data_IF_978172656600
#
_entry.id   IF_978172656600
#
_cell.length_a   1.000
_cell.length_b   1.000
_cell.length_c   1.000
_cell.angle_alpha   90.00
_cell.angle_beta   90.00
_cell.angle_gamma   90.00
#
_symmetry.space_group_name_H-M   'P 1'
#
loop_
_entity.id
_entity.type
_entity.pdbx_description
1 polymer ?
#
# COMPACT_ATOMS: atom_id res chain seq x y z
N UNK A 1 13.33 15.21 -17.17
CA UNK A 1 12.89 16.49 -15.92
C UNK A 1 13.49 15.56 -14.67
N UNK A 2 14.18 15.98 -13.94
CA UNK A 2 14.56 15.25 -12.70
C UNK A 2 13.37 15.03 -11.59
N UNK A 3 13.91 14.30 -10.86
CA UNK A 3 12.34 13.47 -9.56
C UNK A 3 12.08 14.89 -9.15
N UNK A 4 12.91 15.22 -8.30
CA UNK A 4 12.45 16.74 -7.42
C UNK A 4 11.62 17.77 -8.23
N UNK A 5 11.60 18.15 -9.67
CA UNK A 5 11.17 18.98 -9.90
C UNK A 5 9.51 18.19 -10.37
N UNK A 6 9.65 17.27 -11.12
CA UNK A 6 8.55 16.47 -11.13
C UNK A 6 7.49 16.65 -10.10
N UNK A 7 8.21 16.19 -8.20
CA UNK A 7 7.29 16.37 -7.36
C UNK A 7 6.73 17.97 -6.95
N UNK A 8 7.99 18.70 -7.40
CA UNK A 8 7.38 20.31 -7.63
C UNK A 8 5.71 20.32 -7.91
N UNK A 9 6.16 20.12 -9.27
CA UNK A 9 5.29 20.55 -10.17
C UNK A 9 4.05 19.49 -9.65
N UNK A 10 3.92 18.46 -9.27
CA UNK A 10 2.82 17.87 -8.85
C UNK A 10 2.26 18.35 -7.81
N UNK A 11 3.01 18.87 -6.61
CA UNK A 11 2.81 19.59 -5.62
C UNK A 11 1.66 20.80 -5.66
N UNK A 12 2.81 21.78 -6.71
CA UNK A 12 2.00 22.99 -7.44
C UNK A 12 0.71 23.15 -7.85
N UNK A 13 0.16 21.64 -8.26
CA UNK A 13 -0.84 21.38 -8.93
C UNK A 13 -1.83 21.04 -8.02
N UNK A 14 -1.37 20.24 -6.35
CA UNK A 14 -2.34 19.98 -5.92
C UNK A 14 -1.85 19.80 -4.56
N UNK A 15 -1.44 21.10 -4.21
CA UNK A 15 -1.29 21.95 -2.83
C UNK A 15 -2.25 21.97 -1.61
N UNK A 16 -3.57 21.61 -2.63
CA UNK A 16 -4.84 22.21 -1.25
C UNK A 16 -5.26 20.55 -1.35
N UNK A 17 -4.56 19.29 -1.54
CA UNK A 17 -4.79 18.48 -0.82
C UNK A 17 -3.91 18.19 0.27
N UNK A 18 -2.72 18.78 0.58
CA UNK A 18 -1.80 18.47 1.57
C UNK A 18 -1.85 19.32 2.44
N UNK A 19 -2.10 18.61 3.97
CA UNK A 19 -2.08 18.98 5.44
C UNK A 19 -0.74 19.20 6.19
N UNK A 20 -0.64 20.40 6.80
CA UNK A 20 0.73 19.88 7.49
C UNK A 20 0.45 18.81 8.57
N UNK A 21 1.36 18.30 8.78
CA UNK A 21 1.07 17.09 9.87
C UNK A 21 1.59 17.61 11.49
N UNK A 22 2.29 18.71 11.55
CA UNK A 22 2.08 19.42 12.77
C UNK A 22 1.43 20.03 13.43
N UNK A 23 0.95 20.56 12.19
CA UNK A 23 -0.36 21.90 13.23
C UNK A 23 -1.40 21.65 12.26
N UNK A 24 -1.72 20.54 11.45
CA UNK A 24 -2.91 19.93 10.98
C UNK A 24 -3.81 21.05 9.65
N UNK A 25 -2.99 22.29 9.85
CA UNK A 25 -3.39 23.52 8.55
C UNK A 25 -2.70 23.10 7.68
N UNK A 26 -3.42 23.71 6.28
CA UNK A 26 -3.18 23.73 5.12
C UNK A 26 -1.78 23.90 4.97
N UNK A 27 -0.95 23.53 3.55
CA UNK A 27 0.30 23.98 2.96
C UNK A 27 -0.47 25.05 2.13
N UNK A 28 0.32 26.21 1.71
CA UNK A 28 0.14 27.14 1.62
C UNK A 28 1.24 28.08 0.75
N UNK A 29 2.22 27.29 0.23
CA UNK A 29 3.39 27.24 -0.15
C UNK A 29 4.52 26.71 -1.20
N UNK A 30 5.21 26.61 -1.87
CA UNK A 30 6.48 26.01 -2.61
C UNK A 30 7.35 27.00 -2.88
N UNK A 31 8.15 26.78 -1.36
CA UNK A 31 9.11 27.87 -1.77
C UNK A 31 10.80 26.86 -1.92
N UNK A 32 11.21 27.10 -3.22
CA UNK A 32 12.64 26.21 -3.69
C UNK A 32 12.06 24.96 -3.95
N UNK A 33 12.85 24.42 -2.25
CA UNK A 33 12.37 22.52 -2.40
C UNK A 33 11.33 22.31 -1.21
N UNK A 34 10.58 22.90 -0.90
CA UNK A 34 10.07 23.16 0.64
C UNK A 34 8.54 23.79 0.82
N UNK A 35 7.88 22.71 1.09
CA UNK A 35 6.19 23.73 1.05
C UNK A 35 6.39 23.81 2.76
N UNK A 36 5.38 24.88 2.73
CA UNK A 36 5.58 26.03 3.61
C UNK A 36 3.49 26.04 4.27
N UNK A 37 3.23 25.57 5.34
CA UNK A 37 2.05 25.63 5.60
C UNK A 37 1.64 27.15 6.11
N UNK A 38 0.18 27.55 6.39
CA UNK A 38 0.40 28.46 7.22
C UNK A 38 0.69 29.38 8.44
N UNK A 39 0.95 28.41 9.15
CA UNK A 39 1.69 28.58 10.39
C UNK A 39 3.19 28.46 10.17
N UNK A 40 3.22 28.76 9.20
CA UNK A 40 5.05 28.79 9.04
C UNK A 40 5.98 27.43 9.44
N UNK A 41 5.56 26.26 9.08
CA UNK A 41 6.35 24.87 9.52
C UNK A 41 7.00 24.50 7.80
N UNK A 42 7.90 24.10 7.62
CA UNK A 42 8.46 24.28 6.90
C UNK A 42 9.06 22.48 6.51
N UNK A 43 8.74 21.91 5.02
CA UNK A 43 8.73 20.45 5.21
C UNK A 43 9.78 20.38 3.56
N UNK A 44 10.80 19.94 3.84
CA UNK A 44 11.74 19.71 2.43
C UNK A 44 11.45 18.33 2.28
N UNK A 45 11.28 18.92 0.42
CA UNK A 45 11.47 17.42 -0.72
C UNK A 45 13.09 16.76 -0.58
N UNK A 46 13.31 15.75 -0.44
CA UNK A 46 14.47 15.13 -0.88
C UNK A 46 14.89 15.08 -2.42
N UNK A 47 16.03 15.34 -2.70
CA UNK A 47 16.33 14.64 -3.65
C UNK A 47 15.80 13.90 -4.75
N UNK A 48 14.81 12.79 -4.54
CA UNK A 48 14.32 12.12 -5.27
C UNK A 48 12.85 12.60 -5.19
N UNK A 49 12.64 13.49 -4.73
CA UNK A 49 11.24 13.94 -5.14
C UNK A 49 10.15 13.85 -4.03
N UNK A 50 10.64 13.07 -2.42
CA UNK A 50 9.59 12.71 -1.37
C UNK A 50 9.50 13.74 -0.49
N UNK A 51 8.40 13.70 0.46
CA UNK A 51 8.15 14.55 1.33
C UNK A 51 8.55 13.65 2.57
N UNK A 52 8.97 13.85 4.02
CA UNK A 52 9.08 12.84 5.11
C UNK A 52 8.18 13.50 5.55
N UNK A 53 6.74 13.18 6.14
CA UNK A 53 5.26 13.81 6.65
C UNK A 53 5.13 13.21 7.62
N UNK A 54 6.32 12.39 8.79
CA UNK A 54 5.95 11.40 10.16
C UNK A 54 6.62 12.83 11.19
N UNK A 55 5.77 12.91 12.33
CA UNK A 55 6.11 13.74 13.18
C UNK A 55 7.41 13.32 14.57
N UNK A 56 7.36 12.12 14.14
CA UNK A 56 8.19 11.58 14.98
C UNK A 56 8.79 10.29 14.27
N UNK A 57 9.92 9.89 14.91
CA UNK A 57 10.90 8.81 14.67
C UNK A 57 9.72 7.39 15.05
N UNK A 58 10.05 6.49 13.63
CA UNK A 58 9.09 5.61 13.72
C UNK A 58 9.94 4.12 13.41
N UNK A 59 10.41 3.32 14.26
CA UNK A 59 10.69 2.16 13.63
C UNK A 59 9.83 1.35 13.29
N UNK A 60 10.02 0.76 11.82
CA UNK A 60 9.35 -0.14 11.21
C UNK A 60 9.73 -1.31 10.85
N UNK A 61 9.34 -2.43 11.24
CA UNK A 61 10.06 -3.84 11.25
C UNK A 61 10.21 -4.24 9.66
N UNK A 62 9.64 -3.37 9.57
CA UNK A 62 9.30 -3.34 7.30
C UNK A 62 10.77 -2.63 6.83
N UNK A 63 11.26 -1.92 7.69
CA UNK A 63 12.67 -1.16 7.06
C UNK A 63 13.94 -2.32 6.92
N UNK A 64 13.55 -2.56 6.11
CA UNK A 64 14.55 -4.40 5.20
C UNK A 64 14.43 -4.36 3.64
N UNK A 65 15.47 -3.27 2.84
CA UNK A 65 15.58 -3.40 1.60
C UNK A 65 15.91 -4.81 0.98
N UNK A 66 16.56 -5.29 1.54
CA UNK A 66 16.01 -7.23 0.98
C UNK A 66 15.16 -7.44 0.42
N UNK A 67 14.04 -7.33 1.65
CA UNK A 67 12.61 -7.99 2.24
C UNK A 67 12.03 -6.77 0.76
N UNK A 68 12.06 -5.23 0.69
CA UNK A 68 11.54 -4.64 -0.39
C UNK A 68 11.77 -5.09 -2.01
N UNK A 69 13.24 -5.84 -2.15
CA UNK A 69 13.81 -6.24 -3.26
C UNK A 69 13.07 -7.06 -3.42
N UNK A 70 12.69 -8.34 -2.90
CA UNK A 70 11.78 -9.39 -2.78
C UNK A 70 10.41 -9.20 -3.07
N UNK A 71 9.78 -8.33 -2.25
CA UNK A 71 8.30 -8.04 -2.68
C UNK A 71 8.71 -7.36 -4.40
N UNK A 72 8.84 -6.67 -4.26
CA UNK A 72 9.17 -6.09 -5.92
C UNK A 72 9.15 -7.26 -6.98
N UNK A 73 10.11 -7.68 -6.64
CA UNK A 73 10.38 -9.05 -7.69
C UNK A 73 9.05 -9.57 -8.16
N UNK A 74 8.64 -10.25 -7.11
CA UNK A 74 6.71 -10.85 -6.75
C UNK A 74 5.81 -9.97 -7.55
N UNK A 75 5.96 -8.62 -7.17
CA UNK A 75 4.59 -8.02 -7.20
C UNK A 75 4.79 -7.26 -8.95
N UNK A 76 5.83 -7.84 -9.48
CA UNK A 76 6.54 -7.16 -10.61
C UNK A 76 5.84 -8.23 -11.55
N UNK A 77 6.68 -9.62 -11.40
CA UNK A 77 5.98 -10.80 -12.11
C UNK A 77 4.46 -10.94 -11.88
N UNK A 78 3.78 -10.00 -11.39
CA UNK A 78 2.33 -10.01 -11.66
C UNK A 78 1.42 -10.41 -10.20
N UNK A 79 1.76 -11.11 -9.16
CA UNK A 79 1.40 -11.77 -7.92
C UNK A 79 0.05 -11.00 -7.32
N UNK A 80 -0.02 -9.04 -7.85
CA UNK A 80 -1.23 -8.82 -7.33
C UNK A 80 -1.97 -8.50 -8.44
N UNK A 81 -1.32 -8.33 -9.73
CA UNK A 81 -2.55 -8.21 -10.81
C UNK A 81 -3.29 -8.54 -11.05
N UNK A 82 -4.20 -9.36 -10.86
CA UNK A 82 -5.34 -9.82 -10.67
C UNK A 82 -6.59 -8.35 -9.52
N UNK A 83 -6.22 -8.48 -7.82
CA UNK A 83 -6.63 -7.31 -7.07
C UNK A 83 -6.74 -6.13 -7.77
N UNK A 84 -5.57 -5.71 -8.74
CA UNK A 84 -5.55 -4.20 -9.34
C UNK A 84 -6.29 -4.15 -10.19
N UNK A 85 -6.56 -5.20 -11.14
CA UNK A 85 -7.99 -5.58 -12.18
C UNK A 85 -9.00 -5.85 -11.75
N UNK A 86 -8.93 -6.09 -10.53
CA UNK A 86 -10.44 -6.20 -10.23
C UNK A 86 -11.09 -4.86 -8.91
N UNK A 87 -10.04 -3.83 -8.37
CA UNK A 87 -10.20 -2.63 -8.09
C UNK A 87 -10.30 -1.87 -9.18
N UNK A 88 -9.72 -1.86 -10.32
CA UNK A 88 -9.80 -0.67 -11.76
C UNK A 88 -11.31 -0.99 -12.13
N UNK A 89 -11.92 -2.41 -12.22
CA UNK A 89 -13.22 -1.85 -12.32
C UNK A 89 -14.33 -1.81 -11.34
N UNK A 90 -14.02 -1.08 -10.14
CA UNK A 90 -14.80 -0.82 -9.36
C UNK A 90 -14.72 0.63 -9.54
N UNK A 91 -13.67 1.17 -9.42
CA UNK A 91 -13.21 2.69 -9.75
C UNK A 91 -14.19 3.27 -10.69
N UNK A 92 -14.54 4.40 -10.48
CA UNK A 92 -14.91 5.34 -11.54
C UNK A 92 -14.13 5.72 -12.83
N UNK A 93 -15.35 5.89 -13.88
CA UNK A 93 -14.45 6.03 -14.85
C UNK A 93 -14.24 7.57 -15.30
N UNK A 94 -14.04 8.51 -14.32
CA UNK A 94 -13.62 9.69 -14.32
C UNK A 94 -12.30 10.11 -13.98
N UNK A 95 -11.54 11.21 -14.30
CA UNK A 95 -10.24 11.40 -13.33
C UNK A 95 -10.86 11.81 -11.78
N UNK A 96 -10.16 11.08 -10.51
CA UNK A 96 -10.01 10.77 -9.13
C UNK A 96 -8.56 11.12 -9.05
N UNK A 97 -8.99 11.51 -7.63
CA UNK A 97 -7.55 11.90 -6.79
C UNK A 97 -7.35 10.55 -6.00
N UNK A 98 -6.92 10.12 -5.84
CA UNK A 98 -6.42 8.45 -5.12
C UNK A 98 -5.55 8.33 -4.20
N UNK A 99 -5.28 8.17 -3.00
CA UNK A 99 -4.49 7.33 -2.27
C UNK A 99 -3.91 5.55 -2.47
N UNK A 100 -3.00 5.50 -2.49
CA UNK A 100 -2.65 4.06 -1.76
C UNK A 100 -2.14 3.96 -0.33
N UNK A 101 -2.42 3.36 0.65
CA UNK A 101 -2.08 3.56 1.69
C UNK A 101 -1.17 2.20 2.46
N UNK A 102 -0.07 2.61 3.09
CA UNK A 102 1.08 1.24 3.03
C UNK A 102 1.28 0.99 1.99
N UNK A 103 1.39 1.77 0.41
CA UNK A 103 1.88 1.94 -0.90
C UNK A 103 3.15 0.52 -1.25
N UNK A 104 3.94 0.40 0.08
CA UNK A 104 5.10 -0.31 -0.02
C UNK A 104 6.43 0.30 -1.17
N UNK A 105 6.58 -0.46 -1.70
CA UNK A 105 7.25 0.00 -2.95
C UNK A 105 6.67 0.67 -4.53
N UNK A 106 5.64 0.00 -4.36
CA UNK A 106 4.42 1.27 -5.03
C UNK A 106 3.81 0.34 -6.59
N UNK A 107 4.48 -0.56 -6.69
CA UNK A 107 3.95 -1.58 -7.97
C UNK A 107 2.50 -1.44 -8.12
N UNK A 108 1.94 -2.13 -7.11
CA UNK A 108 0.15 -1.72 -7.10
C UNK A 108 -0.36 -0.21 -7.87
N UNK A 109 0.69 0.41 -7.06
CA UNK A 109 -0.24 1.76 -7.60
C UNK A 109 0.35 2.11 -8.92
N UNK A 110 1.18 1.83 -9.56
CA UNK A 110 2.37 1.70 -10.72
C UNK A 110 1.11 1.08 -11.52
N UNK A 111 0.75 -0.30 -11.39
CA UNK A 111 -0.01 -0.66 -12.26
C UNK A 111 -1.45 -0.43 -13.12
N UNK A 112 -1.81 0.33 -11.91
CA UNK A 112 -3.08 1.76 -11.36
C UNK A 112 -2.71 2.31 -12.60
N UNK A 113 -1.56 3.08 -11.82
CA UNK A 113 -1.31 4.32 -12.69
C UNK A 113 -1.41 3.99 -14.63
N UNK A 114 -0.59 2.62 -14.71
CA UNK A 114 -0.91 2.78 -16.13
C UNK A 114 -1.62 2.45 -16.59
N UNK A 115 -3.10 1.68 -16.12
CA UNK A 115 -4.43 1.14 -16.69
C UNK A 115 -4.97 2.29 -16.46
N UNK A 116 -5.41 3.36 -15.86
CA UNK A 116 -5.45 4.52 -15.92
C UNK A 116 -5.42 5.73 -16.22
N UNK A 117 -4.10 5.69 -17.40
CA UNK A 117 -3.73 6.75 -17.99
C UNK A 117 -4.38 7.97 -18.25
N UNK A 118 -5.59 7.70 -19.25
CA UNK A 118 -6.18 8.52 -19.63
C UNK A 118 -7.16 9.07 -19.21
N UNK A 119 -7.25 8.76 -17.98
CA UNK A 119 -8.35 9.54 -16.97
C UNK A 119 -7.34 10.72 -15.80
N UNK A 120 -5.59 10.78 -16.43
CA UNK A 120 -5.04 11.66 -15.58
C UNK A 120 -5.45 11.96 -14.12
N UNK A 121 -5.29 10.82 -13.40
CA UNK A 121 -5.48 10.62 -12.03
C UNK A 121 -4.78 11.38 -11.08
N UNK A 122 -4.84 12.16 -9.93
CA UNK A 122 -4.01 12.18 -9.22
C UNK A 122 -3.80 11.73 -8.15
N UNK A 123 -2.15 11.17 -8.31
CA UNK A 123 -2.21 9.83 -7.34
C UNK A 123 -0.97 9.54 -6.50
N UNK A 124 -1.16 9.22 -5.47
CA UNK A 124 -0.43 9.35 -4.10
C UNK A 124 -0.18 8.10 -3.41
N UNK A 125 1.29 7.76 -3.40
CA UNK A 125 1.24 6.42 -2.39
C UNK A 125 2.12 7.20 -1.21
N UNK A 126 1.86 6.61 0.21
CA UNK A 126 2.54 6.67 1.05
C UNK A 126 2.32 5.06 1.99
N UNK A 127 3.72 5.44 2.48
CA UNK A 127 4.27 4.69 3.41
C UNK A 127 5.27 4.67 4.87
N UNK A 128 5.25 4.40 5.67
CA UNK A 128 6.05 4.39 6.82
C UNK A 128 7.43 4.01 6.86
N UNK A 129 7.86 3.14 6.08
CA UNK A 129 9.23 2.69 5.30
C UNK A 129 9.83 3.18 4.62
N UNK A 130 10.94 4.23 4.65
CA UNK A 130 12.02 4.58 3.86
C UNK A 130 12.59 3.88 3.33
N UNK A 131 12.79 2.87 2.94
CA UNK A 131 13.00 1.97 2.47
C UNK A 131 12.34 1.62 0.96
N UNK A 132 11.31 1.39 1.43
CA UNK A 132 9.96 1.41 0.54
C UNK A 132 9.42 2.38 -0.95
N UNK A 133 9.55 3.13 -0.02
CA UNK A 133 9.08 4.72 -0.62
C UNK A 133 10.60 5.00 -1.39
N UNK A 134 11.69 4.47 -0.86
CA UNK A 134 13.01 4.77 -1.68
C UNK A 134 12.85 3.74 -3.57
N UNK A 135 12.58 2.71 -3.14
CA UNK A 135 12.18 2.07 -4.17
C UNK A 135 10.80 2.37 -4.95
N UNK A 136 9.85 2.84 -4.32
CA UNK A 136 8.29 3.22 -5.06
C UNK A 136 8.88 4.64 -5.95
N UNK A 137 9.49 5.70 -5.81
CA UNK A 137 10.17 6.38 -6.36
C UNK A 137 11.16 5.88 -7.97
N UNK A 138 11.52 4.68 -8.05
CA UNK A 138 12.68 4.23 -8.91
C UNK A 138 11.83 3.91 -10.24
N UNK A 139 10.62 3.88 -10.33
CA UNK A 139 9.40 3.68 -11.47
C UNK A 139 9.49 4.78 -12.11
N UNK A 140 9.80 4.46 -13.71
CA UNK A 140 9.47 4.74 -14.62
C UNK A 140 7.81 6.26 -14.69
N UNK A 141 6.63 5.47 -14.36
CA UNK A 141 5.62 6.14 -14.01
C UNK A 141 5.65 7.08 -12.86
N UNK A 142 4.95 7.93 -12.58
CA UNK A 142 4.99 8.96 -11.52
C UNK A 142 4.29 9.37 -10.64
N UNK A 143 3.56 8.52 -9.86
CA UNK A 143 2.60 8.73 -8.82
C UNK A 143 3.68 9.92 -7.99
N UNK A 144 3.18 10.15 -6.73
CA UNK A 144 3.38 11.33 -6.19
C UNK A 144 3.83 9.86 -4.99
N UNK A 145 5.06 10.11 -4.09
CA UNK A 145 5.38 9.02 -3.27
C UNK A 145 5.92 9.86 -1.74
N UNK A 146 4.90 9.51 -0.50
CA UNK A 146 5.75 10.13 0.64
C UNK A 146 6.15 9.26 2.26
N UNK A 147 6.70 9.49 2.87
CA UNK A 147 6.48 8.93 3.74
C UNK A 147 5.77 9.65 4.94
N UNK A 148 4.52 9.12 5.24
CA UNK A 148 3.43 9.52 6.32
C UNK A 148 3.24 8.45 6.79
N UNK A 149 2.58 8.85 8.25
CA UNK A 149 1.98 8.05 9.24
C UNK A 149 0.55 8.13 8.23
N UNK A 150 -0.18 6.80 8.45
CA UNK A 150 -1.79 6.40 8.81
C UNK A 150 -2.64 7.19 9.94
N UNK A 151 -2.18 7.02 11.06
CA UNK A 151 -2.21 7.42 12.23
C UNK A 151 -2.85 8.88 12.22
N UNK A 152 -2.17 9.85 10.96
CA UNK A 152 -1.71 11.16 11.02
C UNK A 152 -2.01 11.24 9.57
N UNK A 153 -2.99 11.46 8.84
CA UNK A 153 -2.70 11.63 7.57
C UNK A 153 -2.60 12.98 6.97
N UNK A 154 -1.43 12.98 6.01
CA UNK A 154 -1.40 14.53 5.74
C UNK A 154 -2.15 15.15 4.39
N UNK A 155 -2.92 14.36 4.56
CA UNK A 155 -4.33 15.12 3.57
C UNK A 155 -5.53 15.88 4.32
N UNK A 156 -5.65 16.94 3.74
CA UNK A 156 -7.14 17.60 4.19
C UNK A 156 -8.25 17.06 3.88
N UNK A 157 -9.37 17.27 4.87
CA UNK A 157 -10.54 16.43 5.16
C UNK A 157 -10.80 16.87 3.92
N UNK A 158 -11.89 15.91 3.08
CA UNK A 158 -12.80 15.46 1.80
C UNK A 158 -12.10 16.37 1.13
N UNK A 159 -10.84 15.27 0.58
CA UNK A 159 -10.00 15.69 -0.92
C UNK A 159 -9.98 14.45 -1.37
N UNK A 160 -10.04 13.63 -0.82
CA UNK A 160 -9.41 12.42 -1.70
C UNK A 160 -10.89 11.50 -2.29
N UNK A 161 -11.19 11.58 -3.80
CA UNK A 161 -12.28 10.36 -3.91
C UNK A 161 -12.13 8.90 -4.23
N UNK A 162 -10.60 8.33 -3.63
CA UNK A 162 -10.42 6.93 -3.55
C UNK A 162 -9.25 6.97 -2.57
N UNK A 163 -9.54 5.72 -2.17
CA UNK A 163 -8.79 5.01 -0.82
C UNK A 163 -8.25 3.40 -1.39
N UNK A 164 -7.30 3.34 -1.46
CA UNK A 164 -6.61 2.02 -1.83
C UNK A 164 -5.62 1.39 -0.53
N UNK A 165 -6.54 0.24 -0.02
CA UNK A 165 -6.03 -0.31 1.00
C UNK A 165 -5.75 -2.06 0.78
N UNK A 166 -4.25 -2.51 0.57
CA UNK A 166 -3.93 -3.69 0.01
C UNK A 166 -3.14 -4.29 1.70
N UNK A 167 -3.35 -5.40 2.12
CA UNK A 167 -2.63 -5.89 3.44
C UNK A 167 -2.33 -5.03 4.81
N UNK A 168 -2.69 -3.13 3.89
CA UNK A 168 -2.34 -2.17 5.02
C UNK A 168 -3.41 -2.34 6.25
N UNK A 169 -2.52 -1.91 7.49
CA UNK A 169 -3.75 -1.70 8.86
C UNK A 169 -4.20 -0.17 8.07
N UNK A 170 -5.64 0.01 8.64
CA UNK A 170 -6.35 0.73 8.73
C UNK A 170 -6.31 1.69 10.11
N UNK A 171 -6.46 3.07 9.42
CA UNK A 171 -7.09 4.41 10.47
C UNK A 171 -8.70 4.55 10.07
N UNK A 172 -10.03 4.16 10.14
CA UNK A 172 -10.61 4.41 9.61
C UNK A 172 -11.28 5.93 10.29
N UNK A 173 -11.06 6.20 11.40
CA UNK A 173 -11.25 7.97 11.42
C UNK A 173 -10.60 8.76 10.30
N UNK A 174 -9.51 8.77 10.20
CA UNK A 174 -8.18 9.71 8.97
C UNK A 174 -9.22 8.89 7.79
N UNK A 175 -9.54 7.68 7.15
CA UNK A 175 -10.25 7.38 6.15
C UNK A 175 -11.63 8.35 5.93
N UNK A 176 -12.00 8.34 6.78
CA UNK A 176 -13.76 8.91 6.89
C UNK A 176 -12.98 10.31 6.47
N UNK A 177 -12.39 11.17 7.48
CA UNK A 177 -11.98 12.58 7.09
C UNK A 177 -11.60 13.09 6.20
N UNK A 178 -11.05 12.27 5.23
CA UNK A 178 -10.40 12.63 4.13
C UNK A 178 -10.99 12.32 2.86
N UNK A 179 -11.46 11.46 2.67
CA UNK A 179 -12.53 11.20 1.84
C UNK A 179 -13.78 12.33 1.74
N UNK A 180 -13.96 12.18 0.37
CA UNK A 180 -15.25 13.14 0.08
C UNK A 180 -16.72 12.28 0.31
N UNK A 181 -17.39 13.15 0.74
CA UNK A 181 -18.82 12.67 0.30
C UNK A 181 -19.18 11.02 -0.20
N UNK A 182 -18.88 11.22 -1.67
CA UNK A 182 -18.88 10.45 -2.56
C UNK A 182 -17.68 9.49 -2.68
N UNK A 183 -16.16 9.61 -1.93
CA UNK A 183 -15.34 8.96 -2.07
C UNK A 183 -15.53 7.32 -1.27
N UNK A 184 -14.68 6.64 -2.16
CA UNK A 184 -14.69 4.85 -1.56
C UNK A 184 -13.61 4.84 -0.96
N UNK A 185 -13.61 3.81 -0.41
CA UNK A 185 -12.90 2.61 0.45
C UNK A 185 -12.77 1.87 -0.63
N UNK A 186 -11.24 1.19 -1.31
CA UNK A 186 -11.28 -0.09 -1.53
C UNK A 186 -10.01 -0.99 -0.32
N UNK A 187 -10.81 -1.59 0.50
CA UNK A 187 -9.72 -2.36 1.07
C UNK A 187 -9.60 -4.15 0.86
N UNK A 188 -8.38 -4.60 0.67
CA UNK A 188 -8.27 -5.57 0.10
C UNK A 188 -7.70 -6.81 1.73
N UNK A 189 -8.26 -7.34 1.86
CA UNK A 189 -8.12 -8.42 2.89
C UNK A 189 -7.88 -10.18 2.67
N UNK A 190 -7.00 -10.70 3.39
CA UNK A 190 -6.47 -12.29 3.07
C UNK A 190 -7.83 -12.62 3.90
N UNK A 191 -8.32 -14.05 2.93
CA UNK A 191 -8.75 -15.17 3.20
C UNK A 191 -8.47 -16.05 4.37
N UNK A 192 -9.20 -17.14 4.53
CA UNK A 192 -8.65 -18.67 5.12
C UNK A 192 -7.43 -19.56 4.13
N UNK A 193 -7.67 -19.24 2.83
CA UNK A 193 -6.92 -19.66 1.85
C UNK A 193 -6.05 -19.23 1.34
N UNK A 194 -5.65 -17.64 1.65
CA UNK A 194 -4.47 -16.94 1.52
C UNK A 194 -3.31 -17.55 2.00
N UNK A 195 -2.20 -17.95 0.60
CA UNK A 195 -0.98 -18.74 0.60
C UNK A 195 -1.27 -20.12 1.26
N UNK A 196 -2.38 -20.95 1.37
CA UNK A 196 -2.32 -21.81 2.33
C UNK A 196 -1.52 -22.68 1.88
N UNK A 197 -0.95 -23.06 0.52
CA UNK A 197 0.04 -24.36 0.28
C UNK A 197 1.65 -23.73 1.18
N UNK A 198 1.71 -22.64 1.24
CA UNK A 198 3.25 -21.65 2.36
C UNK A 198 3.07 -22.17 3.25
N UNK A 199 2.00 -21.91 4.34
CA UNK A 199 1.16 -22.06 5.60
C UNK A 199 1.08 -23.67 5.26
N UNK A 200 0.84 -24.56 4.77
CA UNK A 200 0.82 -25.85 5.10
C UNK A 200 2.83 -26.57 5.23
N UNK A 201 3.41 -26.17 3.98
CA UNK A 201 4.95 -26.11 3.62
C UNK A 201 5.55 -25.69 4.96
N UNK A 202 5.21 -24.62 5.94
CA UNK A 202 5.75 -24.06 6.84
C UNK A 202 5.54 -24.48 8.49
N UNK A 203 4.01 -24.88 8.12
CA UNK A 203 3.62 -25.24 9.70
C UNK A 203 2.53 -26.76 9.79
N UNK A 204 2.90 -27.44 8.74
CA UNK A 204 1.71 -28.52 8.75
C UNK A 204 0.86 -28.28 8.80
N UNK A 205 -0.34 -29.30 8.79
CA UNK A 205 -1.78 -29.54 9.31
C UNK A 205 -1.95 -29.75 10.68
N UNK A 206 -1.16 -29.55 11.51
CA UNK A 206 -1.41 -29.91 13.08
C UNK A 206 -2.10 -28.83 13.87
N UNK A 207 -3.40 -27.77 13.52
CA UNK A 207 -4.22 -27.41 13.70
C UNK A 207 -3.66 -26.05 14.35
N UNK A 208 -2.55 -26.07 14.67
CA UNK A 208 -1.86 -24.50 15.49
C UNK A 208 -2.72 -23.26 14.64
N UNK A 209 -2.69 -22.39 15.73
CA UNK A 209 -2.97 -21.03 15.65
C UNK A 209 -2.09 -20.75 13.94
N UNK A 210 -0.72 -21.33 13.91
CA UNK A 210 -0.35 -20.76 12.54
C UNK A 210 -0.63 -21.42 11.38
N UNK A 211 -1.11 -22.14 11.35
CA UNK A 211 -1.73 -23.14 10.49
C UNK A 211 -2.98 -22.63 9.65
N UNK A 212 -3.35 -22.01 10.64
CA UNK A 212 -5.42 -21.26 10.08
C UNK A 212 -5.01 -19.77 10.09
N UNK A 213 -5.88 -18.99 9.29
CA UNK A 213 -6.17 -17.89 9.68
C UNK A 213 -7.35 -17.45 9.19
N UNK A 214 -8.00 -16.29 10.15
CA UNK A 214 -9.54 -16.08 10.19
C UNK A 214 -9.50 -14.16 10.06
N UNK A 215 -10.10 -13.72 8.98
CA UNK A 215 -10.22 -12.12 9.10
C UNK A 215 -11.33 -11.76 9.73
N UNK A 216 -11.99 -12.58 10.74
CA UNK A 216 -13.42 -12.18 11.08
C UNK A 216 -13.10 -10.83 11.96
N UNK A 217 -12.11 -10.81 12.61
CA UNK A 217 -11.64 -9.87 13.61
C UNK A 217 -11.73 -8.19 12.55
N UNK A 218 -11.23 -8.64 11.41
CA UNK A 218 -10.49 -6.95 10.33
C UNK A 218 -12.41 -6.89 9.78
N UNK A 219 -13.00 -7.66 9.70
CA UNK A 219 -14.23 -7.56 8.61
C UNK A 219 -15.24 -7.12 9.67
N UNK A 220 -15.34 -7.42 10.84
CA UNK A 220 -16.07 -7.12 12.45
C UNK A 220 -16.11 -5.54 12.57
N UNK A 221 -14.32 -5.30 12.68
CA UNK A 221 -14.14 -3.83 12.56
C UNK A 221 -14.52 -2.93 11.50
N UNK A 222 -14.33 -3.41 10.15
CA UNK A 222 -14.31 -2.41 9.05
C UNK A 222 -16.21 -2.63 8.98
N UNK A 223 -16.93 -3.58 9.15
CA UNK A 223 -18.63 -3.26 8.99
C UNK A 223 -19.15 -2.42 10.14
N UNK A 224 -18.31 -2.27 11.43
CA UNK A 224 -18.70 -1.28 12.21
C UNK A 224 -18.77 0.27 11.66
N UNK A 225 -17.48 0.55 10.92
CA UNK A 225 -17.30 1.76 10.58
C UNK A 225 -18.13 2.49 9.19
N UNK A 226 -18.30 0.87 8.35
CA UNK A 226 -19.33 0.96 7.37
C UNK A 226 -19.84 -0.39 7.34
N UNK A 227 -21.07 0.17 7.42
CA UNK A 227 -22.49 -0.90 7.50
C UNK A 227 -22.71 -0.74 6.40
N UNK A 228 -22.96 -0.32 5.38
CA UNK A 228 -23.17 -0.73 3.87
C UNK A 228 -22.23 -0.52 2.98
N UNK A 229 -21.59 -2.01 2.96
CA UNK A 229 -20.27 -2.32 2.08
C UNK A 229 -20.27 -3.31 1.08
N UNK A 230 -20.24 -3.10 0.07
CA UNK A 230 -19.96 -4.32 -1.14
C UNK A 230 -18.42 -5.15 -0.28
N UNK A 231 -18.65 -6.69 -0.75
CA UNK A 231 -18.22 -7.66 -0.73
C UNK A 231 -17.61 -8.02 -2.30
N UNK A 232 -16.14 -8.56 -2.50
CA UNK A 232 -16.02 -9.25 -3.70
C UNK A 232 -15.08 -10.03 -3.55
N UNK A 233 -15.13 -11.50 -3.38
CA UNK A 233 -14.23 -12.67 -3.56
C UNK A 233 -13.34 -12.57 -4.63
N UNK A 234 -11.53 -12.55 -4.79
CA UNK A 234 -10.57 -12.97 -5.69
C UNK A 234 -10.16 -14.02 -5.30
N UNK A 235 -9.89 -14.85 -6.14
CA UNK A 235 -9.14 -15.84 -5.86
C UNK A 235 -8.89 -16.55 -7.27
N UNK A 236 -7.22 -16.77 -6.93
CA UNK A 236 -6.68 -17.70 -8.41
C UNK A 236 -5.40 -18.14 -7.56
N UNK A 237 -4.61 -18.98 -8.89
CA UNK A 237 -3.24 -19.36 -8.26
C UNK A 237 -2.26 -18.62 -9.15
N UNK A 238 -1.43 -18.52 -8.64
CA UNK A 238 -0.17 -18.15 -8.91
C UNK A 238 0.94 -18.84 -8.97
N UNK A 239 1.99 -18.76 -10.57
CA UNK A 239 2.96 -19.83 -10.15
C UNK A 239 4.27 -18.99 -9.95
N UNK A 240 5.15 -20.10 -9.16
CA UNK A 240 6.37 -19.48 -8.50
C UNK A 240 7.33 -20.15 -9.35
N UNK A 241 8.47 -20.02 -9.56
CA UNK A 241 9.63 -20.08 -10.15
C UNK A 241 10.60 -20.16 -8.83
N UNK A 242 11.42 -20.93 -9.26
CA UNK A 242 12.42 -21.40 -7.56
C UNK A 242 12.75 -19.66 -6.93
N UNK A 243 13.18 -18.97 -8.03
CA UNK A 243 13.49 -17.58 -7.84
C UNK A 243 12.85 -17.14 -6.88
N UNK A 244 11.09 -16.63 -7.66
CA UNK A 244 9.98 -16.30 -6.95
C UNK A 244 9.26 -16.54 -5.60
N UNK A 245 10.00 -17.84 -5.55
CA UNK A 245 9.66 -19.03 -3.94
C UNK A 245 10.37 -18.09 -3.35
N UNK A 246 11.98 -18.25 -3.23
CA UNK A 246 12.86 -17.42 -2.55
C UNK A 246 12.45 -15.95 -2.14
N UNK A 247 11.56 -15.54 -3.27
CA UNK A 247 11.20 -14.09 -2.65
C UNK A 247 10.57 -13.63 -2.12
N UNK A 248 9.80 -14.85 -2.41
CA UNK A 248 7.80 -15.21 -1.71
C UNK A 248 8.58 -15.83 0.13
N UNK A 249 9.28 -16.07 0.47
CA UNK A 249 9.94 -16.61 1.70
C UNK A 249 10.26 -15.47 2.41
N UNK A 250 11.42 -14.18 1.56
CA UNK A 250 11.44 -13.38 2.37
C UNK A 250 10.76 -12.03 2.36
N UNK A 251 9.61 -12.06 1.77
CA UNK A 251 8.87 -11.20 1.74
C UNK A 251 7.48 -11.23 2.81
N UNK A 252 7.43 -11.86 2.89
CA UNK A 252 5.87 -13.01 3.71
C UNK A 252 5.89 -12.60 5.26
N UNK A 253 5.26 -12.28 5.91
CA UNK A 253 4.61 -12.06 7.03
C UNK A 253 4.62 -13.82 7.90
N UNK A 254 4.53 -14.53 6.92
CA UNK A 254 4.64 -16.14 7.19
C UNK A 254 5.37 -16.50 7.56
N UNK A 255 6.73 -16.22 7.03
CA UNK A 255 7.83 -16.63 7.44
C UNK A 255 8.55 -16.46 8.70
N UNK A 256 8.18 -14.72 9.30
CA UNK A 256 8.93 -14.35 10.56
C UNK A 256 8.45 -15.27 11.45
N UNK A 257 7.67 -16.11 11.68
CA UNK A 257 7.42 -16.91 12.91
C UNK A 257 7.82 -18.22 12.84
N UNK A 258 8.48 -18.53 11.62
CA UNK A 258 8.76 -20.08 11.34
C UNK A 258 9.98 -20.17 12.33
N UNK A 259 10.73 -21.41 12.38
CA UNK A 259 11.74 -21.63 12.49
C UNK A 259 13.10 -22.10 11.41
N UNK A 260 14.22 -21.79 11.64
CA UNK A 260 15.27 -22.31 10.86
C UNK A 260 14.90 -23.37 9.97
N UNK A 261 14.35 -24.30 11.04
CA UNK A 261 14.13 -25.40 10.69
C UNK A 261 13.13 -25.97 9.45
N UNK A 262 12.41 -25.11 9.72
CA UNK A 262 11.10 -24.65 8.67
C UNK A 262 11.29 -24.04 7.73
N UNK A 263 12.14 -22.85 7.73
CA UNK A 263 12.27 -22.13 6.64
C UNK A 263 13.32 -23.05 6.14
N UNK A 264 14.48 -23.75 6.37
CA UNK A 264 15.33 -24.67 5.52
C UNK A 264 14.39 -26.00 4.83
N UNK A 265 13.83 -26.40 5.55
CA UNK A 265 12.85 -27.33 5.00
C UNK A 265 11.97 -26.74 3.86
N UNK A 266 11.30 -25.96 4.03
CA UNK A 266 11.02 -24.78 2.48
C UNK A 266 11.36 -24.85 1.30
N UNK A 267 12.75 -24.02 1.46
CA UNK A 267 13.89 -24.14 0.73
C UNK A 267 14.36 -24.96 -0.35
N UNK A 268 14.33 -26.06 0.78
CA UNK A 268 14.61 -27.83 0.08
C UNK A 268 13.28 -28.41 -0.82
N UNK A 269 12.06 -27.70 -0.24
CA UNK A 269 10.86 -28.21 -1.00
C UNK A 269 10.19 -27.36 -1.72
N UNK A 270 10.78 -26.26 -2.62
CA UNK A 270 10.19 -25.16 -2.97
C UNK A 270 8.46 -25.64 -3.81
N UNK A 271 7.60 -24.73 -4.01
CA UNK A 271 6.36 -24.63 -3.93
C UNK A 271 6.50 -24.14 -5.32
N UNK A 272 5.68 -24.64 -6.34
CA UNK A 272 5.28 -24.39 -8.21
C UNK A 272 4.52 -23.60 -8.25
N UNK A 273 3.37 -23.07 -7.20
CA UNK A 273 2.28 -22.48 -7.53
C UNK A 273 1.62 -22.45 -6.09
N UNK A 274 0.99 -20.79 -5.88
CA UNK A 274 0.44 -20.61 -4.97
C UNK A 274 -1.03 -20.36 -4.73
N UNK A 275 -1.80 -20.23 -4.07
CA UNK A 275 -3.23 -19.88 -3.68
C UNK A 275 -3.30 -18.39 -3.62
N UNK A 276 -3.96 -17.21 -3.76
CA UNK A 276 -3.80 -16.28 -3.37
C UNK A 276 -5.64 -16.15 -3.36
N UNK A 277 -6.04 -15.87 -2.12
CA UNK A 277 -7.59 -15.92 -2.37
C UNK A 277 -7.66 -14.79 -1.09
N UNK A 278 -8.55 -13.55 -1.68
CA UNK A 278 -8.55 -12.42 -0.95
C UNK A 278 -10.25 -11.92 -0.83
N UNK A 279 -10.41 -11.17 -0.18
CA UNK A 279 -11.59 -10.09 -0.38
C UNK A 279 -11.20 -8.72 -0.59
N UNK A 280 -12.12 -8.39 -1.47
CA UNK A 280 -12.19 -6.45 -1.95
C UNK A 280 -12.98 -6.30 -0.95
N UNK A 281 -13.10 -5.48 0.06
CA UNK A 281 -14.11 -4.45 0.76
C UNK A 281 -14.63 -3.12 0.30
N UNK A 282 -15.58 -2.44 -0.56
CA UNK A 282 -15.79 -1.29 -1.15
C UNK A 282 -16.63 -0.55 0.01
N UNK A 283 -16.51 0.63 0.31
CA UNK A 283 -17.23 1.31 0.82
C UNK A 283 -17.08 2.58 0.85
#
# INVERSE_FOLDING_TARGET
MKKIDRAKLFIQNNMEIFRCPFCQNKITSLQDNSIVCINGHVINLNKKGTLHLLTHGVKSDYDNKELWNARRTLLQAGLFLPIIEQIMKELPTKKLKIIDVGCGEGTPLINLARSREKYNDTLIGFDISKDAINLATQNELHPFFCIADLANLPFMDNSIDAIIDIFSPSSYGEFLRVLKNEGKLYKVIPNANYLIELRHLLYGDTGSRKSSYSNDKVLNLFSKHFPNFESKRIRYKFNLTSENFKNLLLMTPLSWGASNEQLEYARQNPLNEITVDVTLLIA
#
